data_IF_201543885508
#
_entry.id   IF_201543885508
#
_cell.length_a   1.000
_cell.length_b   1.000
_cell.length_c   1.000
_cell.angle_alpha   90.00
_cell.angle_beta   90.00
_cell.angle_gamma   90.00
#
_symmetry.space_group_name_H-M   'P 1'
#
loop_
_entity.id
_entity.type
_entity.pdbx_description
1 polymer ?
#
# COMPACT_ATOMS: atom_id res chain seq x y z
N UNK A 1 5.10 -4.91 4.78
CA UNK A 1 4.35 -4.26 4.02
C UNK A 1 2.99 -3.89 4.39
N UNK A 2 2.39 -2.05 4.22
CA UNK A 2 0.97 -2.59 4.30
C UNK A 2 0.46 -1.72 2.82
N UNK A 3 -0.59 -2.92 2.38
CA UNK A 3 -0.70 -2.41 1.45
C UNK A 3 -2.45 -2.27 1.04
N UNK A 4 -2.57 -1.01 0.73
CA UNK A 4 -4.03 -0.17 0.41
C UNK A 4 -4.52 0.77 0.14
N UNK A 5 -5.54 1.61 1.18
CA UNK A 5 -5.85 3.21 0.67
C UNK A 5 -5.02 4.26 1.14
N UNK A 6 -5.88 5.32 1.11
CA UNK A 6 -5.35 6.48 2.24
C UNK A 6 -5.31 6.14 4.02
N UNK A 7 -6.29 5.47 4.04
CA UNK A 7 -5.89 4.88 5.53
C UNK A 7 -5.18 3.95 5.78
N UNK A 8 -4.75 2.90 5.08
CA UNK A 8 -3.35 2.06 5.08
C UNK A 8 -2.51 3.32 5.08
N UNK A 9 -2.09 4.32 4.33
CA UNK A 9 -1.26 5.15 4.40
C UNK A 9 -1.02 5.80 5.78
N UNK A 10 -1.65 6.04 6.34
CA UNK A 10 -2.02 6.85 7.62
C UNK A 10 -1.27 5.83 8.77
N UNK A 11 -1.68 4.50 8.70
CA UNK A 11 -1.42 3.61 9.48
C UNK A 11 0.04 3.51 9.45
N UNK A 12 0.53 3.12 8.20
CA UNK A 12 2.05 3.54 7.91
C UNK A 12 2.86 3.86 8.26
N UNK A 13 2.02 5.90 8.13
CA UNK A 13 3.09 7.18 8.64
C UNK A 13 2.86 6.63 10.16
N UNK A 14 1.76 6.37 10.83
CA UNK A 14 1.93 6.30 12.50
C UNK A 14 2.92 5.01 12.85
N UNK A 15 2.89 4.31 11.94
CA UNK A 15 3.87 2.94 12.32
C UNK A 15 5.34 3.26 12.31
N UNK A 16 5.53 4.03 11.28
CA UNK A 16 7.13 4.66 11.23
C UNK A 16 7.31 5.32 12.20
N UNK A 17 6.07 6.71 12.84
CA UNK A 17 6.87 7.78 13.87
C UNK A 17 7.05 6.73 15.23
N UNK A 18 6.32 5.77 15.39
CA UNK A 18 6.91 4.87 16.39
C UNK A 18 8.29 4.33 16.75
N UNK A 19 8.49 3.60 15.36
CA UNK A 19 9.85 3.02 15.15
C UNK A 19 10.35 4.15 15.00
N UNK A 20 10.59 5.27 14.46
CA UNK A 20 11.52 6.33 14.12
C UNK A 20 12.04 7.43 15.63
N UNK A 21 11.09 7.36 16.65
CA UNK A 21 11.17 7.53 17.70
C UNK A 21 12.44 7.18 18.74
N UNK A 22 12.98 5.79 18.17
CA UNK A 22 13.66 5.13 19.22
C UNK A 22 15.39 4.97 18.01
N UNK A 23 15.26 5.29 16.49
CA UNK A 23 16.24 5.43 16.08
C UNK A 23 16.95 6.69 15.31
N UNK A 24 18.14 6.81 15.80
CA UNK A 24 18.92 7.69 15.16
C UNK A 24 18.78 8.55 13.92
N UNK A 25 18.85 9.82 13.76
CA UNK A 25 18.64 10.05 12.35
C UNK A 25 19.35 10.13 11.46
N UNK A 26 20.84 9.53 11.89
CA UNK A 26 21.40 9.27 10.81
C UNK A 26 21.48 7.79 10.19
N UNK A 27 20.54 7.21 10.70
CA UNK A 27 20.52 5.63 10.32
C UNK A 27 19.12 5.16 10.35
N UNK A 28 18.47 6.37 9.66
CA UNK A 28 17.06 6.27 8.77
C UNK A 28 17.07 6.62 7.72
N UNK A 29 16.35 5.82 6.18
CA UNK A 29 16.59 6.09 5.29
C UNK A 29 14.94 5.59 4.62
N UNK A 30 14.18 7.09 3.93
CA UNK A 30 12.70 6.97 3.21
C UNK A 30 13.41 7.04 1.81
N UNK A 31 12.72 5.93 1.40
CA UNK A 31 12.98 5.94 -0.21
C UNK A 31 11.02 5.68 -1.05
N UNK A 32 11.26 6.10 -2.04
CA UNK A 32 9.72 5.84 -2.54
C UNK A 32 9.95 5.19 -4.54
N UNK A 33 9.76 4.19 -4.38
CA UNK A 33 9.77 3.25 -5.94
C UNK A 33 8.10 3.33 -6.54
N UNK A 34 7.87 4.22 -7.30
CA UNK A 34 6.72 3.69 -7.91
C UNK A 34 5.45 4.32 -7.06
N UNK A 35 4.14 2.98 -6.90
CA UNK A 35 3.65 3.10 -5.56
C UNK A 35 4.12 2.94 -4.93
N UNK A 36 4.99 2.34 -4.34
CA UNK A 36 5.61 1.71 -2.96
C UNK A 36 6.80 2.75 -1.93
N UNK A 37 6.27 3.16 -1.08
CA UNK A 37 7.40 3.99 0.32
C UNK A 37 7.40 3.48 1.03
N UNK A 38 9.08 3.11 1.34
CA UNK A 38 9.50 2.61 2.09
C UNK A 38 10.38 3.21 3.04
N UNK A 39 10.29 2.38 4.68
CA UNK A 39 11.32 3.55 5.50
C UNK A 39 12.37 2.37 6.03
N UNK A 40 13.45 2.81 5.73
CA UNK A 40 14.96 1.74 5.98
C UNK A 40 15.62 1.58 7.37
N UNK A 41 15.95 1.25 8.20
CA UNK A 41 15.83 1.04 9.40
C UNK A 41 17.66 0.72 9.28
N UNK A 42 18.97 1.43 9.21
CA UNK A 42 20.05 0.86 8.78
C UNK A 42 21.06 0.05 9.86
N UNK A 43 20.36 0.13 11.11
CA UNK A 43 21.24 -0.47 11.98
C UNK A 43 20.25 -2.23 12.25
N UNK A 44 19.18 -2.70 11.71
CA UNK A 44 18.47 -3.29 11.69
C UNK A 44 17.98 -3.88 10.20
N UNK A 45 18.15 -5.54 10.13
CA UNK A 45 17.69 -5.44 8.82
C UNK A 45 16.05 -5.65 8.69
N UNK A 46 15.67 -4.35 9.37
CA UNK A 46 14.00 -4.38 8.84
C UNK A 46 14.03 -3.56 8.13
N UNK A 47 12.13 -3.26 7.62
CA UNK A 47 11.95 -2.09 6.25
C UNK A 47 10.67 -1.94 6.83
N UNK A 48 9.84 -0.99 6.23
CA UNK A 48 8.70 -0.96 6.82
C UNK A 48 8.28 -0.52 5.48
N UNK A 49 7.50 -0.94 4.82
CA UNK A 49 7.02 -0.23 3.27
C UNK A 49 5.28 -0.28 2.77
N UNK A 50 5.12 0.81 2.18
CA UNK A 50 3.43 1.08 1.77
C UNK A 50 3.50 0.77 0.39
N UNK A 51 2.77 0.29 0.19
CA UNK A 51 1.94 0.12 -1.41
C UNK A 51 0.59 0.59 -1.58
N UNK A 52 0.72 1.29 -2.54
CA UNK A 52 -0.96 2.04 -3.25
C UNK A 52 -1.59 0.84 -3.51
N UNK A 53 -2.41 0.41 -3.13
CA UNK A 53 -3.27 -0.62 -4.05
C UNK A 53 -4.79 -0.77 -2.96
N UNK A 54 -5.63 0.76 -3.71
CA UNK A 54 -7.07 1.20 -2.96
C UNK A 54 -8.09 -0.21 -2.80
N UNK A 55 -8.05 -1.15 -3.88
CA UNK A 55 -9.12 -1.87 -4.02
C UNK A 55 -8.46 -3.40 -4.06
N UNK A 56 -7.09 -3.40 -3.88
CA UNK A 56 -5.94 -4.86 -3.84
C UNK A 56 -6.40 -5.14 -5.28
N UNK A 57 -7.08 -5.46 -5.96
CA UNK A 57 -7.82 -6.06 -7.70
C UNK A 57 -6.85 -4.94 -8.47
N UNK A 58 -6.36 -5.26 -10.13
CA UNK A 58 -6.47 -4.73 -10.48
C UNK A 58 -7.56 -3.51 -11.15
N UNK A 59 -7.29 -2.85 -11.45
CA UNK A 59 -8.08 -1.56 -12.43
C UNK A 59 -7.33 -1.30 -13.38
N UNK A 60 -7.96 -1.12 -14.69
CA UNK A 60 -7.69 -1.48 -16.17
C UNK A 60 -8.48 -0.50 -16.55
N UNK A 61 -7.97 0.50 -17.85
CA UNK A 61 -8.61 1.75 -17.79
C UNK A 61 -8.53 0.70 -19.80
N UNK A 62 -10.02 0.47 -19.87
CA UNK A 62 -10.91 0.36 -21.29
C UNK A 62 -11.46 0.82 -21.27
N UNK A 63 -11.39 1.40 -22.77
CA UNK A 63 -12.25 2.30 -23.73
C UNK A 63 -12.32 3.72 -22.94
N UNK A 64 -11.56 4.32 -22.29
CA UNK A 64 -11.73 5.69 -21.19
C UNK A 64 -12.71 5.23 -19.87
N UNK A 65 -12.62 4.23 -20.15
CA UNK A 65 -13.42 3.52 -18.51
C UNK A 65 -12.68 2.92 -17.34
N UNK A 66 -12.28 3.08 -16.37
CA UNK A 66 -11.94 2.42 -15.54
C UNK A 66 -12.90 0.86 -15.02
N UNK A 67 -12.14 0.00 -15.46
CA UNK A 67 -12.94 -1.31 -14.91
C UNK A 67 -12.24 -1.87 -14.04
N UNK A 68 -12.58 -2.56 -12.92
CA UNK A 68 -12.51 -3.70 -12.02
C UNK A 68 -11.76 -5.12 -12.48
N UNK A 69 -10.96 -5.21 -12.45
CA UNK A 69 -10.74 -6.57 -12.49
C UNK A 69 -10.59 -7.33 -11.17
N UNK A 70 -12.10 -7.94 -10.92
CA UNK A 70 -12.16 -9.05 -9.43
C UNK A 70 -11.31 -10.45 -9.04
N UNK A 71 -11.24 -10.75 -10.49
CA UNK A 71 -10.55 -11.84 -10.42
C UNK A 71 -8.93 -11.78 -10.80
N UNK A 72 -8.80 -10.34 -10.96
CA UNK A 72 -7.09 -10.38 -11.76
C UNK A 72 -6.11 -9.45 -10.39
N UNK A 73 -5.61 -9.95 -9.65
CA UNK A 73 -4.39 -9.20 -8.58
C UNK A 73 -3.19 -9.33 -9.31
N UNK A 74 -2.38 -10.22 -10.06
CA UNK A 74 -1.28 -10.39 -10.51
C UNK A 74 -0.31 -9.71 -10.80
N UNK A 75 -0.58 -8.09 -11.33
CA UNK A 75 0.35 -7.15 -11.26
C UNK A 75 0.37 -6.28 -10.21
N UNK A 76 -0.54 -6.01 -9.10
CA UNK A 76 -0.71 -5.82 -7.54
C UNK A 76 -0.08 -6.59 -6.97
N UNK A 77 0.35 -7.93 -6.61
CA UNK A 77 0.87 -9.29 -6.22
C UNK A 77 2.59 -9.27 -6.64
N UNK A 78 2.62 -8.70 -7.86
CA UNK A 78 4.66 -8.89 -8.15
C UNK A 78 5.18 -7.60 -7.16
N UNK A 79 4.65 -6.65 -6.41
CA UNK A 79 5.30 -5.59 -5.70
C UNK A 79 5.41 -6.14 -3.88
N UNK A 80 4.26 -7.43 -3.58
CA UNK A 80 4.12 -7.60 -2.42
C UNK A 80 4.77 -9.08 -2.25
N UNK A 81 5.48 -10.03 -3.00
CA UNK A 81 6.31 -11.01 -3.50
C UNK A 81 7.70 -10.90 -2.28
N UNK A 82 7.77 -11.60 -1.59
CA UNK A 82 9.04 -11.56 -0.58
C UNK A 82 9.02 -11.06 0.86
N UNK A 83 8.16 -10.19 0.59
CA UNK A 83 7.63 -9.87 2.22
C UNK A 83 7.66 -10.69 3.23
N UNK A 84 8.02 -10.45 4.59
CA UNK A 84 7.84 -11.19 5.46
C UNK A 84 6.64 -11.17 6.46
N UNK A 85 5.88 -10.01 6.38
CA UNK A 85 4.87 -9.24 7.01
C UNK A 85 4.15 -8.72 6.19
N UNK A 86 2.80 -8.88 5.98
CA UNK A 86 1.92 -8.31 4.84
C UNK A 86 0.57 -8.19 5.39
N UNK A 87 0.18 -6.52 5.40
CA UNK A 87 -0.79 -6.88 5.95
C UNK A 87 -1.83 -5.28 4.89
N UNK A 88 -2.98 -6.32 4.90
CA UNK A 88 -4.03 -5.66 3.64
C UNK A 88 -4.95 -4.86 4.80
N UNK A 89 -5.28 -3.94 4.32
CA UNK A 89 -7.23 -3.21 4.42
C UNK A 89 -7.33 -2.49 3.01
N UNK A 90 -9.03 -2.37 2.90
CA UNK A 90 -9.60 -2.15 1.26
C UNK A 90 -11.16 -1.96 2.40
N UNK A 91 -11.43 -0.92 2.48
CA UNK A 91 -12.86 -1.08 2.94
C UNK A 91 -13.56 0.35 2.21
N UNK A 92 -12.43 1.49 2.81
CA UNK A 92 -13.01 3.18 1.86
C UNK A 92 -13.47 3.36 0.49
N UNK A 93 -12.24 2.57 -0.56
CA UNK A 93 -12.78 3.10 -1.77
C UNK A 93 -14.37 2.00 -2.29
N UNK A 94 -14.43 1.21 -1.73
CA UNK A 94 -15.27 0.15 -2.11
C UNK A 94 -16.87 0.73 -1.82
N UNK A 95 -16.49 1.44 -0.25
CA UNK A 95 -18.05 2.55 -0.11
C UNK A 95 -18.25 4.02 -0.53
N UNK A 96 -16.94 4.45 -0.93
CA UNK A 96 -17.32 5.74 -1.32
C UNK A 96 -17.44 6.09 -3.02
N UNK A 97 -17.16 4.72 -3.50
CA UNK A 97 -17.22 4.69 -5.34
C UNK A 97 -18.68 3.93 -5.33
N UNK A 98 -18.84 3.23 -4.50
CA UNK A 98 -20.42 2.82 -5.01
C UNK A 98 -21.82 3.39 -5.34
N UNK A 99 -21.56 5.09 -5.84
CA UNK A 99 -22.57 5.47 -6.60
C UNK A 99 -23.34 5.02 -7.42
N UNK A 100 -24.60 4.29 -7.22
CA UNK A 100 -25.92 3.94 -7.27
C UNK A 100 -25.81 3.32 -8.90
N UNK A 101 -25.72 1.20 -9.00
CA UNK A 101 -26.05 1.01 -9.68
C UNK A 101 -27.54 0.76 -9.99
N UNK A 102 -28.04 1.37 -10.45
CA UNK A 102 -29.33 1.44 -11.31
C UNK A 102 -29.20 0.22 -12.10
N UNK A 103 -29.90 -0.60 -11.65
CA UNK A 103 -30.40 -1.98 -12.61
C UNK A 103 -31.32 -1.30 -13.71
#
# INVERSE_FOLDING_TARGET
MLVGDSIVRKQWESLVCLVEAVIPSDKKLVSSNGPSITFHIMDFPASIEFTWAPLLVELKDEENKKVLHLDSIGENAKYWLGVDVLMFDSAHWWWTHSGKWTL
#
